data_IF_118629103667
#
_entry.id   IF_118629103667
#
_cell.length_a   1.000
_cell.length_b   1.000
_cell.length_c   1.000
_cell.angle_alpha   90.00
_cell.angle_beta   90.00
_cell.angle_gamma   90.00
#
_symmetry.space_group_name_H-M   'P 1'
#
loop_
_entity.id
_entity.type
_entity.pdbx_description
1 polymer ?
#
# COMPACT_ATOMS: atom_id res chain seq x y z
N UNK A 1 13.13 -10.91 0.91
CA UNK A 1 11.92 -9.56 0.99
C UNK A 1 12.14 -9.25 2.23
N UNK A 2 12.18 -7.86 2.53
CA UNK A 2 12.57 -7.06 4.11
C UNK A 2 11.72 -6.84 4.42
N UNK A 3 10.41 -6.78 4.20
CA UNK A 3 9.03 -6.86 5.28
C UNK A 3 7.75 -8.07 4.80
N UNK A 4 8.32 -8.62 3.83
CA UNK A 4 7.15 -9.63 3.85
C UNK A 4 7.89 -11.06 3.97
N UNK A 5 7.38 -12.39 4.27
CA UNK A 5 8.30 -13.71 4.50
C UNK A 5 7.93 -14.29 3.65
N UNK A 6 7.93 -16.11 3.13
CA UNK A 6 7.83 -16.73 2.56
C UNK A 6 6.30 -16.44 1.60
N UNK A 7 5.52 -16.55 2.38
CA UNK A 7 4.21 -15.92 1.28
C UNK A 7 4.34 -15.22 0.15
N UNK A 8 5.40 -14.57 0.45
CA UNK A 8 5.06 -13.08 -0.76
C UNK A 8 6.20 -13.63 -1.67
N UNK A 9 7.29 -15.03 -1.37
CA UNK A 9 8.77 -14.74 -2.74
C UNK A 9 7.52 -15.58 -4.34
N UNK A 10 6.48 -16.13 -4.26
CA UNK A 10 5.88 -15.78 -5.32
C UNK A 10 5.52 -15.15 -6.42
N UNK A 11 5.33 -14.07 -5.62
CA UNK A 11 5.60 -12.47 -6.51
C UNK A 11 7.43 -12.87 -7.30
N UNK A 12 8.19 -12.97 -6.69
CA UNK A 12 9.64 -12.52 -6.94
C UNK A 12 10.10 -12.54 -8.39
N UNK A 13 8.97 -14.10 -8.89
CA UNK A 13 9.61 -14.46 -10.42
C UNK A 13 8.99 -13.04 -11.36
N UNK A 14 8.11 -12.70 -11.27
CA UNK A 14 7.17 -11.48 -12.14
C UNK A 14 7.90 -10.22 -11.88
N UNK A 15 8.66 -9.86 -10.65
CA UNK A 15 9.48 -8.57 -10.69
C UNK A 15 10.87 -8.96 -11.04
N UNK A 16 11.19 -10.54 -10.89
CA UNK A 16 12.64 -10.09 -11.73
C UNK A 16 12.45 -10.35 -13.45
N UNK A 17 11.38 -10.94 -13.87
CA UNK A 17 11.36 -10.65 -15.28
C UNK A 17 10.29 -9.67 -15.85
N UNK A 18 10.30 -8.86 -14.88
CA UNK A 18 9.48 -6.93 -14.92
C UNK A 18 7.84 -7.52 -14.98
N UNK A 19 7.30 -8.46 -15.70
CA UNK A 19 5.75 -8.52 -15.61
C UNK A 19 5.35 -8.35 -14.54
N UNK A 20 6.00 -8.06 -13.58
CA UNK A 20 5.26 -7.18 -12.19
C UNK A 20 6.52 -5.95 -11.65
N UNK A 21 5.56 -5.07 -12.22
CA UNK A 21 6.67 -3.64 -11.81
C UNK A 21 5.79 -3.19 -10.58
N UNK A 22 6.67 -2.95 -9.71
CA UNK A 22 5.91 -2.31 -8.56
C UNK A 22 6.61 -0.88 -8.08
N UNK A 23 5.56 -0.67 -6.99
CA UNK A 23 6.20 1.08 -6.57
C UNK A 23 5.94 1.30 -4.90
N UNK A 24 6.78 2.12 -4.42
CA UNK A 24 6.20 1.88 -2.77
C UNK A 24 5.40 3.58 -2.58
N UNK A 25 4.08 3.20 -2.09
CA UNK A 25 3.88 4.43 -1.87
C UNK A 25 3.50 4.22 -0.30
N UNK A 26 4.59 5.56 0.31
CA UNK A 26 5.06 5.58 1.58
C UNK A 26 4.14 7.01 1.56
N UNK A 27 4.71 8.30 1.18
CA UNK A 27 4.37 9.07 0.97
C UNK A 27 3.05 9.93 0.54
N UNK A 28 2.61 10.83 1.64
CA UNK A 28 0.64 11.36 1.44
C UNK A 28 1.64 12.86 1.25
N UNK A 29 0.30 13.67 0.22
CA UNK A 29 0.42 15.48 0.02
C UNK A 29 0.21 15.78 1.59
N UNK A 30 -0.39 15.79 2.50
CA UNK A 30 -0.31 16.13 3.74
C UNK A 30 0.75 15.99 4.62
N UNK A 31 1.55 14.62 4.17
CA UNK A 31 2.56 14.13 5.30
C UNK A 31 3.63 13.33 4.12
N UNK A 32 4.95 13.91 4.52
CA UNK A 32 6.05 13.70 3.67
C UNK A 32 7.15 12.81 5.56
N UNK A 33 7.55 14.44 5.65
CA UNK A 33 8.20 14.17 6.82
C UNK A 33 7.68 13.25 8.39
N UNK A 34 6.77 13.45 8.54
CA UNK A 34 5.93 13.10 9.86
C UNK A 34 4.90 11.80 8.90
N UNK A 35 5.22 10.79 8.31
CA UNK A 35 4.52 9.43 7.85
C UNK A 35 3.91 9.20 9.01
N UNK A 36 3.96 9.31 10.14
CA UNK A 36 3.02 8.75 11.39
C UNK A 36 1.61 9.62 11.36
N UNK A 37 1.41 10.75 11.15
CA UNK A 37 0.20 11.17 10.85
C UNK A 37 -0.48 10.49 9.20
N UNK A 38 0.20 10.02 8.50
CA UNK A 38 -0.39 9.73 7.56
C UNK A 38 -2.24 9.06 7.53
N UNK A 39 -2.42 9.39 6.70
CA UNK A 39 -4.54 8.98 6.96
C UNK A 39 -4.95 8.07 6.12
N UNK A 40 -4.55 7.53 4.92
CA UNK A 40 -4.86 6.46 4.33
C UNK A 40 -4.91 5.13 5.22
N UNK A 41 -6.03 4.89 4.98
CA UNK A 41 -6.16 3.61 6.08
C UNK A 41 -6.37 2.33 5.39
N UNK A 42 -6.20 0.92 6.14
CA UNK A 42 -6.37 -0.10 5.67
C UNK A 42 -7.27 -0.79 7.00
N UNK A 43 -8.65 -0.74 6.78
CA UNK A 43 -9.04 -1.38 7.82
C UNK A 43 -9.52 -2.94 7.62
N UNK A 44 -9.37 -3.83 8.75
CA UNK A 44 -9.68 -5.48 7.81
C UNK A 44 -10.85 -5.41 8.82
N UNK A 45 -11.51 -6.12 7.67
CA UNK A 45 -13.04 -6.68 7.18
C UNK A 45 -12.72 -8.14 7.65
N UNK A 46 -13.31 -8.78 9.06
CA UNK A 46 -12.79 -10.27 9.52
C UNK A 46 -14.19 -11.35 8.71
N UNK A 47 -15.33 -11.06 8.16
CA UNK A 47 -15.88 -11.51 7.68
C UNK A 47 -15.46 -11.90 6.39
N UNK A 48 -14.85 -11.16 5.64
CA UNK A 48 -13.94 -11.54 4.07
C UNK A 48 -12.45 -11.97 4.20
N UNK A 49 -12.28 -11.84 5.40
CA UNK A 49 -10.70 -11.39 5.60
C UNK A 49 -10.17 -10.57 4.68
N UNK A 50 -10.05 -9.67 4.64
CA UNK A 50 -9.66 -8.72 3.75
C UNK A 50 -9.35 -7.20 4.23
N UNK A 51 -8.67 -6.71 3.77
CA UNK A 51 -8.28 -4.88 4.13
C UNK A 51 -8.69 -4.14 3.11
N UNK A 52 -9.86 -2.95 3.30
CA UNK A 52 -10.34 -2.35 2.99
C UNK A 52 -9.42 -1.13 3.21
N UNK A 53 -8.81 -0.61 1.74
CA UNK A 53 -7.71 0.05 1.94
C UNK A 53 -8.69 1.42 1.39
N UNK A 54 -8.08 2.34 1.75
CA UNK A 54 -9.27 4.15 1.98
C UNK A 54 -8.12 5.35 1.50
N UNK A 55 -8.31 5.71 1.06
CA UNK A 55 -8.13 7.68 1.17
C UNK A 55 -8.96 8.77 1.42
N UNK A 56 -9.19 8.78 2.44
CA UNK A 56 -10.12 9.89 3.68
C UNK A 56 -10.26 11.08 2.84
N UNK A 57 -9.01 11.59 2.40
CA UNK A 57 -9.07 13.20 2.46
C UNK A 57 -8.30 13.45 1.11
N UNK A 58 -8.09 14.69 0.45
CA UNK A 58 -6.95 14.40 -0.67
C UNK A 58 -5.57 14.68 -0.17
N UNK A 59 -5.45 15.23 1.17
CA UNK A 59 -4.18 15.02 2.02
C UNK A 59 -3.88 13.88 2.04
N UNK A 60 -4.77 12.73 1.83
CA UNK A 60 -4.30 11.69 2.29
C UNK A 60 -3.34 10.86 1.16
N UNK A 61 -3.95 11.49 -0.43
CA UNK A 61 -3.40 10.82 -1.72
C UNK A 61 -2.40 10.59 -1.35
N UNK A 62 -1.51 9.58 -2.10
CA UNK A 62 0.09 8.99 -1.94
C UNK A 62 0.19 9.85 -3.37
N UNK A 63 1.63 10.30 -2.82
CA UNK A 63 1.66 11.46 -3.87
C UNK A 63 3.67 11.49 -3.64
N UNK A 64 4.30 12.16 -5.07
CA UNK A 64 5.38 11.48 -5.58
C UNK A 64 5.65 10.16 -5.93
N UNK A 65 4.65 9.19 -5.95
CA UNK A 65 5.17 7.41 -5.95
C UNK A 65 5.79 7.52 -7.24
N UNK A 66 7.25 7.14 -7.53
CA UNK A 66 8.01 6.63 -8.34
C UNK A 66 7.01 5.63 -9.14
N UNK A 67 7.57 5.28 -10.69
CA UNK A 67 6.53 4.49 -11.22
C UNK A 67 5.10 4.10 -11.23
N UNK A 68 4.43 4.57 -10.38
CA UNK A 68 3.52 4.84 -10.34
C UNK A 68 2.32 5.24 -11.52
N UNK A 69 2.87 6.32 -11.66
CA UNK A 69 2.13 6.78 -13.38
C UNK A 69 1.75 5.91 -14.59
N UNK A 70 2.29 5.17 -15.07
CA UNK A 70 2.25 4.25 -15.91
C UNK A 70 2.85 3.02 -15.68
N UNK A 71 3.86 2.64 -15.07
CA UNK A 71 5.00 1.42 -15.16
C UNK A 71 4.24 0.53 -13.60
N UNK A 72 3.63 0.94 -12.87
CA UNK A 72 3.43 -0.50 -11.64
C UNK A 72 2.36 -0.84 -12.13
N UNK A 73 2.38 -2.01 -11.59
CA UNK A 73 1.20 -3.16 -11.51
C UNK A 73 0.59 -3.35 -10.13
N UNK A 74 1.86 -3.03 -9.44
CA UNK A 74 1.72 -3.22 -7.59
C UNK A 74 2.00 -2.22 -6.89
N UNK A 75 1.72 -2.05 -6.08
CA UNK A 75 2.03 -1.04 -4.92
C UNK A 75 2.22 -1.34 -3.54
N UNK A 76 2.85 -1.10 -2.94
CA UNK A 76 3.47 -1.60 -1.56
C UNK A 76 2.87 0.10 -1.07
N UNK A 77 1.86 -0.64 -0.38
CA UNK A 77 0.69 0.79 0.22
C UNK A 77 1.46 1.08 1.61
N UNK A 78 1.53 1.87 1.96
CA UNK A 78 1.57 1.95 3.58
C UNK A 78 0.26 2.65 4.34
N UNK A 79 -0.19 2.69 5.35
CA UNK A 79 -1.62 2.70 5.88
C UNK A 79 -1.45 2.59 7.28
N UNK A 80 -2.59 3.28 7.78
CA UNK A 80 -3.10 3.52 9.27
C UNK A 80 -3.74 1.86 9.32
N UNK A 81 -3.05 1.14 9.81
CA UNK A 81 -4.22 -0.18 9.90
C UNK A 81 -5.09 -0.47 11.52
N UNK A 82 -6.03 -0.72 10.69
CA UNK A 82 -7.28 -1.42 12.29
C UNK A 82 -7.97 -1.98 12.41
N UNK A 83 -7.82 -2.98 13.28
CA UNK A 83 -8.04 -4.40 13.43
C UNK A 83 -9.06 -4.36 14.36
N UNK A 84 -9.83 -4.59 14.34
CA UNK A 84 -10.95 -5.36 15.73
C UNK A 84 -11.57 -2.94 16.22
N UNK A 85 -11.09 -2.48 15.18
CA UNK A 85 -11.81 -1.21 15.66
C UNK A 85 -10.45 -0.10 16.40
N UNK A 86 -9.48 -1.37 16.95
CA UNK A 86 -8.01 -0.89 17.59
C UNK A 86 -7.14 0.28 16.08
N UNK A 87 -6.70 1.04 16.20
CA UNK A 87 -4.99 1.59 15.25
C UNK A 87 -4.31 0.73 15.88
N UNK A 88 -3.90 0.00 15.01
CA UNK A 88 -2.54 -0.72 14.98
C UNK A 88 -1.39 -0.44 14.51
N UNK A 89 -1.14 1.19 14.04
CA UNK A 89 -0.17 1.55 13.36
C UNK A 89 -0.02 1.43 12.04
N UNK A 90 1.13 1.90 11.22
CA UNK A 90 1.47 2.10 10.07
C UNK A 90 1.88 0.28 9.74
N UNK A 91 1.26 -0.75 8.79
CA UNK A 91 1.99 -1.12 7.90
C UNK A 91 1.81 -0.98 6.43
N UNK A 92 2.54 -1.98 5.91
CA UNK A 92 3.21 -2.09 4.70
C UNK A 92 2.05 -3.33 3.80
N UNK A 93 0.85 -3.04 2.88
CA UNK A 93 0.07 -3.99 2.31
C UNK A 93 0.25 -3.80 0.90
N UNK A 94 0.54 -5.07 0.42
CA UNK A 94 0.45 -5.26 -1.32
C UNK A 94 -0.74 -4.99 -1.94
N UNK A 95 -0.93 -3.86 -2.49
CA UNK A 95 -1.98 -3.60 -3.56
C UNK A 95 -1.95 -3.67 -4.77
N UNK A 96 -3.09 -4.02 -5.31
CA UNK A 96 -2.74 -4.45 -7.11
C UNK A 96 -3.73 -2.81 -7.83
N UNK A 97 -2.79 -2.24 -8.40
CA UNK A 97 -3.21 -0.83 -8.40
C UNK A 97 -3.50 -0.99 -10.03
N UNK A 98 -3.23 -2.07 -10.77
CA UNK A 98 -3.64 -2.15 -12.20
C UNK A 98 -4.10 -3.54 -12.64
N UNK A 99 -4.47 -3.76 -13.60
CA UNK A 99 -4.58 -5.00 -14.05
C UNK A 99 -4.19 -5.67 -15.34
N UNK A 100 -3.82 -6.71 -15.42
CA UNK A 100 -2.92 -7.26 -16.80
C UNK A 100 -3.02 -6.17 -18.25
N UNK A 101 -4.02 -5.15 -18.50
CA UNK A 101 -3.97 -4.72 -19.49
C UNK A 101 -3.75 -3.36 -19.10
N UNK A 102 -3.13 -2.78 -18.30
CA UNK A 102 -2.66 -1.99 -17.37
C UNK A 102 -3.57 -1.12 -17.52
N UNK A 103 -5.01 -0.90 -17.39
CA UNK A 103 -6.10 -0.18 -16.79
C UNK A 103 -5.74 -0.22 -15.49
N UNK A 104 -6.26 0.78 -14.87
CA UNK A 104 -6.03 1.07 -12.89
C UNK A 104 -7.82 0.13 -12.84
N UNK A 105 -7.05 -0.75 -11.49
CA UNK A 105 -7.61 -1.67 -10.84
C UNK A 105 -9.18 -0.77 -9.91
N UNK A 106 -9.86 -1.67 -10.15
CA UNK A 106 -11.40 -0.98 -9.10
C UNK A 106 -11.25 -0.17 -8.13
N UNK A 107 -11.28 0.79 -7.65
CA UNK A 107 -11.46 2.10 -7.23
C UNK A 107 -9.77 2.26 -6.54
N UNK A 108 -9.20 2.06 -7.82
CA UNK A 108 -7.66 2.36 -7.65
C UNK A 108 -7.87 4.11 -8.50
N UNK A 109 -7.68 5.24 -8.50
CA UNK A 109 -7.43 6.05 -9.24
C UNK A 109 -5.94 6.67 -9.46
N UNK A 110 -5.17 7.12 -10.46
CA UNK A 110 -3.85 7.33 -10.80
C UNK A 110 -3.78 8.35 -11.89
N UNK A 111 -2.99 9.15 -10.86
CA UNK A 111 -2.75 10.73 -12.11
C UNK A 111 -1.05 10.90 -12.30
N UNK A 112 -0.70 11.00 -13.11
CA UNK A 112 0.87 11.77 -13.37
C UNK A 112 0.84 12.46 -12.60
N UNK A 113 1.97 13.45 -11.67
CA UNK A 113 2.24 14.28 -11.04
C UNK A 113 2.70 15.80 -12.52
N UNK A 114 2.59 15.28 -13.91
CA UNK A 114 3.36 16.18 -14.96
C UNK A 114 4.89 16.63 -14.74
N UNK A 115 5.55 17.53 -15.54
CA UNK A 115 6.32 18.14 -15.65
C UNK A 115 6.59 18.45 -13.94
N UNK A 116 8.29 18.11 -13.80
CA UNK A 116 8.92 18.22 -12.57
C UNK A 116 10.44 19.15 -13.06
N UNK A 117 10.87 19.78 -12.33
CA UNK A 117 12.34 21.13 -12.33
C UNK A 117 13.52 19.80 -12.96
N UNK A 118 13.56 18.46 -12.54
CA UNK A 118 14.34 17.65 -13.04
C UNK A 118 13.86 16.25 -13.08
N UNK A 119 14.27 15.16 -13.41
CA UNK A 119 14.24 13.79 -13.36
C UNK A 119 12.93 13.57 -14.24
N UNK A 120 12.17 13.96 -15.71
CA UNK A 120 11.21 14.25 -15.71
C UNK A 120 10.69 12.52 -16.76
N UNK A 121 12.25 12.46 -17.21
CA UNK A 121 12.04 10.91 -17.17
C UNK A 121 11.43 9.61 -16.24
N UNK A 122 11.61 10.09 -15.03
CA UNK A 122 10.75 9.30 -14.07
C UNK A 122 9.30 9.57 -13.77
N UNK A 123 7.93 8.79 -14.07
CA UNK A 123 6.61 8.56 -14.08
C UNK A 123 6.42 8.50 -12.70
N UNK A 124 6.51 9.40 -11.84
CA UNK A 124 6.21 10.05 -10.47
C UNK A 124 4.47 9.99 -10.59
N UNK A 125 3.43 9.32 -9.69
CA UNK A 125 1.98 9.50 -10.03
C UNK A 125 2.18 9.79 -8.66
N UNK A 126 0.52 9.86 -8.55
CA UNK A 126 -0.43 10.13 -7.35
C UNK A 126 -1.81 9.38 -7.00
N UNK A 127 -1.52 8.61 -6.11
CA UNK A 127 -2.82 7.14 -5.71
C UNK A 127 -3.97 7.80 -4.84
N UNK A 128 -5.27 7.49 -5.21
CA UNK A 128 -5.88 6.93 -4.31
C UNK A 128 -6.92 5.98 -4.44
N UNK A 129 -7.43 5.04 -3.19
CA UNK A 129 -8.13 4.34 -2.76
C UNK A 129 -9.25 4.55 -2.93
N UNK A 130 -10.06 4.09 -3.13
CA UNK A 130 -11.82 4.11 -2.92
C UNK A 130 -12.77 2.76 -2.54
N UNK A 131 -12.07 2.48 -1.66
CA UNK A 131 -12.57 1.04 -0.64
C UNK A 131 -11.67 -0.07 -1.03
N UNK A 132 -10.55 -0.21 -1.74
CA UNK A 132 -9.80 -1.35 -2.68
C UNK A 132 -9.91 -2.64 -1.94
N UNK A 133 -9.82 -3.52 -1.57
CA UNK A 133 -10.70 -4.93 -0.74
C UNK A 133 -9.47 -5.59 -1.15
N UNK A 134 -8.47 -5.92 -0.25
CA UNK A 134 -7.37 -6.66 -0.53
C UNK A 134 -7.25 -8.14 0.47
N UNK A 135 -6.81 -9.48 -0.04
CA UNK A 135 -6.70 -10.02 0.74
C UNK A 135 -5.85 -10.04 1.76
N UNK A 136 -5.97 -10.55 3.56
CA UNK A 136 -4.93 -10.49 4.39
C UNK A 136 -3.67 -10.79 3.96
N UNK A 137 -3.44 -11.91 3.26
CA UNK A 137 -2.03 -12.27 2.55
C UNK A 137 -1.32 -11.03 1.92
N UNK A 138 -1.71 -10.16 1.88
CA UNK A 138 -1.44 -9.06 1.45
C UNK A 138 -0.02 -7.83 2.45
N UNK A 139 -0.78 -8.56 3.33
CA UNK A 139 -0.22 -7.76 4.80
C UNK A 139 1.29 -8.17 4.52
N UNK A 140 2.67 -7.41 4.73
CA UNK A 140 3.61 -7.96 4.40
C UNK A 140 4.29 -8.03 6.00
N UNK A 141 4.27 -9.48 6.47
CA UNK A 141 3.74 -10.02 7.61
C UNK A 141 5.48 -10.10 8.27
N UNK A 142 6.29 -9.63 7.98
CA UNK A 142 7.58 -10.06 8.82
C UNK A 142 7.60 -9.36 10.21
N UNK A 143 6.67 -8.50 10.39
CA UNK A 143 7.11 -7.89 11.46
C UNK A 143 5.83 -7.67 12.10
N UNK A 144 4.66 -7.69 11.76
CA UNK A 144 3.18 -8.32 12.48
C UNK A 144 2.51 -8.81 11.00
N UNK A 145 1.27 -9.65 12.28
CA UNK A 145 0.63 -10.99 11.18
C UNK A 145 -1.00 -10.73 11.91
N UNK A 146 -1.82 -11.09 10.84
CA UNK A 146 -3.27 -11.28 11.20
C UNK A 146 -3.32 -13.26 11.29
N UNK A 147 -4.01 -13.70 12.35
CA UNK A 147 -3.94 -15.05 12.06
C UNK A 147 -5.17 -15.75 11.82
N UNK A 148 -5.16 -17.14 11.60
CA UNK A 148 -6.66 -17.41 11.40
C UNK A 148 -7.60 -17.42 12.34
N UNK A 149 -7.53 -16.99 13.29
CA UNK A 149 -8.76 -16.48 14.37
C UNK A 149 -8.72 -14.88 14.25
N UNK A 150 -8.38 -14.23 12.89
CA UNK A 150 -8.67 -12.89 13.15
C UNK A 150 -7.35 -12.13 14.68
N UNK A 151 -6.48 -12.21 14.87
CA UNK A 151 -6.09 -11.95 15.95
C UNK A 151 -5.00 -11.35 15.32
N UNK A 152 -4.40 -9.93 15.55
CA UNK A 152 -3.37 -9.51 15.28
C UNK A 152 -2.12 -9.57 16.44
N UNK A 153 -0.86 -9.83 15.78
CA UNK A 153 0.57 -9.65 16.86
C UNK A 153 1.26 -8.92 15.97
N UNK A 154 2.09 -8.25 16.33
CA UNK A 154 3.47 -7.42 16.49
C UNK A 154 4.32 -7.36 17.35
N UNK A 155 5.59 -7.93 16.73
CA UNK A 155 6.95 -7.67 17.27
C UNK A 155 7.61 -6.67 17.65
N UNK A 156 6.88 -5.34 16.92
CA UNK A 156 7.12 -4.07 17.45
C UNK A 156 5.94 -3.97 18.04
N UNK A 157 6.39 -2.89 19.36
CA UNK A 157 5.63 -2.52 20.32
C UNK A 157 4.93 -1.32 19.71
N UNK A 158 3.78 -1.37 20.35
CA UNK A 158 2.81 -0.04 19.62
C UNK A 158 3.49 1.59 19.96
N UNK A 159 3.64 2.34 19.75
CA UNK A 159 3.92 3.66 19.95
C UNK A 159 4.07 4.23 21.67
N UNK A 160 5.71 4.40 21.61
CA UNK A 160 5.66 5.22 23.37
C UNK A 160 4.51 5.91 23.35
N UNK A 161 3.63 5.53 24.79
CA UNK A 161 3.85 6.37 25.55
C UNK A 161 5.58 5.83 26.77
#
# INVERSE_FOLDING_TARGET
IKLGTERHRRILPGVDDLTNVGCFALTELGYGNNAVEMETTAIFDEETREFIINTPSVLAQKYWITNSAIHAKWAVVFAQTYVKGKNEGIHAILVRIREEDMTPSRGVVIEDMGVKFECNGVDNGKLWFKNVRVPVDNLLNRYSNIDEKNQFTSVIESRRG
#
